data_IF_219359071634
#
_entry.id   IF_219359071634
#
_cell.length_a   1.000
_cell.length_b   1.000
_cell.length_c   1.000
_cell.angle_alpha   90.00
_cell.angle_beta   90.00
_cell.angle_gamma   90.00
#
_symmetry.space_group_name_H-M   'P 1'
#
loop_
_entity.id
_entity.type
_entity.pdbx_description
1 polymer ?
#
# COMPACT_ATOMS: atom_id res chain seq x y z
N UNK A 1 24.70 -22.29 26.91
CA UNK A 1 24.48 -22.07 25.36
C UNK A 1 23.07 -21.03 25.89
N UNK A 2 23.66 -19.63 25.57
CA UNK A 2 22.90 -18.64 26.23
C UNK A 2 23.00 -17.22 25.09
N UNK A 3 22.93 -17.28 23.44
CA UNK A 3 23.66 -16.49 22.82
C UNK A 3 22.12 -16.13 21.51
N UNK A 4 21.54 -16.84 22.08
CA UNK A 4 20.04 -16.55 20.58
C UNK A 4 18.84 -15.82 20.65
N UNK A 5 18.59 -15.36 21.61
CA UNK A 5 17.52 -14.69 22.02
C UNK A 5 17.57 -12.49 22.00
N UNK A 6 18.43 -12.48 22.08
CA UNK A 6 19.28 -10.97 22.29
C UNK A 6 19.19 -9.93 21.15
N UNK A 7 19.34 -10.53 19.96
CA UNK A 7 19.18 -9.88 18.27
C UNK A 7 17.97 -10.08 17.76
N UNK A 8 17.57 -11.21 17.89
CA UNK A 8 15.79 -11.10 17.54
C UNK A 8 14.94 -10.29 17.86
N UNK A 9 14.85 -10.38 19.67
CA UNK A 9 14.10 -8.95 20.28
C UNK A 9 15.14 -7.43 19.66
N UNK A 10 16.59 -7.49 19.43
CA UNK A 10 16.43 -6.10 18.95
C UNK A 10 15.93 -5.66 17.44
N UNK A 11 16.06 -6.57 16.71
CA UNK A 11 15.50 -6.28 15.23
C UNK A 11 14.42 -6.36 15.25
N UNK A 12 13.18 -7.05 16.14
CA UNK A 12 12.34 -6.43 16.25
C UNK A 12 11.41 -5.63 16.98
N UNK A 13 12.83 -4.80 18.22
CA UNK A 13 12.20 -3.09 18.23
C UNK A 13 12.93 -2.41 17.15
N UNK A 14 13.97 -2.55 16.57
CA UNK A 14 14.13 -1.50 15.78
C UNK A 14 13.48 -1.72 14.73
N UNK A 15 12.27 -2.59 14.01
CA UNK A 15 11.73 -2.73 13.05
C UNK A 15 10.08 -2.19 13.62
N UNK A 16 9.92 -2.07 15.00
CA UNK A 16 9.03 -1.26 15.57
C UNK A 16 8.89 0.08 15.17
N UNK A 17 10.26 0.66 15.96
CA UNK A 17 10.78 1.51 15.78
C UNK A 17 10.60 2.43 14.49
N UNK A 18 11.25 1.92 13.32
CA UNK A 18 11.19 1.84 11.78
C UNK A 18 9.74 2.32 11.62
N UNK A 19 9.14 1.15 11.73
CA UNK A 19 7.57 1.17 11.26
C UNK A 19 6.97 2.80 12.07
N UNK A 20 7.10 2.95 13.10
CA UNK A 20 6.59 4.11 13.43
C UNK A 20 7.28 5.81 13.03
N UNK A 21 8.60 5.47 12.63
CA UNK A 21 9.29 6.55 11.71
C UNK A 21 8.43 6.66 10.30
N UNK A 22 8.35 5.41 9.82
CA UNK A 22 7.50 5.33 8.90
C UNK A 22 5.93 6.00 8.74
N UNK A 23 5.15 5.42 9.85
CA UNK A 23 4.32 6.04 10.07
C UNK A 23 4.52 7.56 9.99
N UNK A 24 4.74 8.24 11.18
CA UNK A 24 4.78 9.71 11.04
C UNK A 24 5.44 10.29 9.96
N UNK A 25 6.46 9.87 9.46
CA UNK A 25 6.41 10.27 7.99
C UNK A 25 5.69 10.13 6.66
N UNK A 26 5.05 9.29 6.83
CA UNK A 26 2.98 9.23 5.86
C UNK A 26 2.48 10.32 6.69
N UNK A 27 2.47 10.59 7.99
CA UNK A 27 1.26 11.61 8.40
C UNK A 27 1.51 12.99 7.40
N UNK A 28 2.83 13.73 7.51
CA UNK A 28 2.68 14.74 6.65
C UNK A 28 3.01 14.93 5.25
N UNK A 29 2.72 13.35 4.91
CA UNK A 29 2.42 13.43 3.32
C UNK A 29 1.08 13.88 2.45
N UNK A 30 0.45 13.89 3.69
CA UNK A 30 -1.08 14.19 3.66
C UNK A 30 -1.12 15.70 3.18
N UNK A 31 -0.63 16.44 4.01
CA UNK A 31 0.19 18.10 4.14
C UNK A 31 0.47 18.33 2.50
N UNK A 32 1.40 17.16 2.59
CA UNK A 32 1.95 17.94 0.81
C UNK A 32 1.34 17.74 -0.60
N UNK A 33 0.49 16.00 0.05
CA UNK A 33 -0.38 16.38 -1.21
C UNK A 33 -1.55 17.16 -1.65
N UNK A 34 -1.59 17.68 -0.36
CA UNK A 34 -3.12 18.52 -0.30
C UNK A 34 -2.58 20.35 -0.61
N UNK A 35 -1.27 20.97 -0.61
CA UNK A 35 -0.60 21.73 -0.60
C UNK A 35 0.01 21.63 -1.95
N UNK A 36 -0.28 20.55 -2.94
CA UNK A 36 0.25 20.61 -4.57
C UNK A 36 -1.42 20.86 -4.78
N UNK A 37 -1.31 22.51 -5.61
CA UNK A 37 -2.36 22.82 -6.11
C UNK A 37 -1.66 23.32 -7.52
N UNK A 38 -2.85 24.02 -8.12
CA UNK A 38 -3.18 24.54 -9.56
C UNK A 38 -2.61 23.57 -10.93
N UNK A 39 -2.67 24.24 -11.72
CA UNK A 39 -2.08 23.87 -13.16
C UNK A 39 -1.01 22.28 -12.89
N UNK A 40 -1.68 21.05 -13.66
CA UNK A 40 -0.57 20.13 -13.26
C UNK A 40 -0.68 19.23 -11.98
N UNK A 41 -1.06 19.85 -10.91
CA UNK A 41 -1.58 19.15 -9.41
C UNK A 41 -1.51 17.81 -9.20
N UNK A 42 -2.68 17.08 -11.29
CA UNK A 42 -2.49 15.61 -10.70
C UNK A 42 -1.56 15.21 -11.05
N UNK A 43 -0.54 15.32 -11.92
CA UNK A 43 0.95 15.34 -12.62
C UNK A 43 2.12 15.26 -11.26
N UNK A 44 2.10 16.32 -11.00
CA UNK A 44 2.61 16.89 -9.50
C UNK A 44 2.56 15.37 -8.43
N UNK A 45 1.48 15.30 -8.15
CA UNK A 45 1.19 14.16 -6.79
C UNK A 45 1.67 12.97 -7.31
N UNK A 46 1.25 12.56 -8.27
CA UNK A 46 1.12 11.41 -8.79
C UNK A 46 2.91 11.47 -8.80
N UNK A 47 3.72 12.42 -8.99
CA UNK A 47 5.28 12.65 -9.70
C UNK A 47 5.98 12.39 -7.99
N UNK A 48 5.22 13.11 -6.86
CA UNK A 48 5.74 12.63 -6.16
C UNK A 48 5.33 11.50 -4.83
N UNK A 49 4.16 10.91 -5.54
CA UNK A 49 4.57 9.38 -4.64
C UNK A 49 5.14 8.32 -5.08
N UNK A 50 5.45 8.94 -6.65
CA UNK A 50 6.37 8.07 -7.18
C UNK A 50 8.01 7.99 -6.74
N UNK A 51 8.11 9.56 -5.70
CA UNK A 51 9.34 9.95 -5.33
C UNK A 51 9.37 9.52 -3.68
N UNK A 52 8.78 8.73 -2.83
CA UNK A 52 8.39 8.24 -1.61
C UNK A 52 9.44 6.81 -1.73
N UNK A 53 9.65 6.63 -0.48
CA UNK A 53 10.42 5.14 -0.13
C UNK A 53 8.98 4.35 -0.30
N UNK A 54 9.50 3.40 -0.95
CA UNK A 54 8.51 2.51 -0.96
C UNK A 54 7.44 2.02 0.50
N UNK A 55 7.87 1.94 1.52
CA UNK A 55 7.51 1.36 2.69
C UNK A 55 6.78 2.99 3.09
N UNK A 56 7.11 3.73 2.91
CA UNK A 56 6.29 5.00 3.20
C UNK A 56 5.21 5.36 2.02
N UNK A 57 5.52 4.77 1.15
CA UNK A 57 3.94 4.79 0.24
C UNK A 57 2.84 3.79 0.66
N UNK A 58 3.65 2.44 1.13
CA UNK A 58 2.44 1.37 1.85
C UNK A 58 1.85 2.16 3.22
N UNK A 59 2.61 2.97 4.07
CA UNK A 59 1.71 3.07 4.72
C UNK A 59 1.28 4.64 5.02
N UNK A 60 1.47 5.37 3.96
CA UNK A 60 0.68 6.17 3.51
C UNK A 60 -0.43 5.91 3.35
N UNK A 61 -0.66 4.29 2.36
CA UNK A 61 -2.01 4.24 2.29
C UNK A 61 -2.70 3.46 2.70
N UNK A 62 -1.99 2.69 4.09
CA UNK A 62 -2.71 2.09 4.98
C UNK A 62 -3.55 3.03 6.20
N UNK A 63 -2.87 4.08 6.01
CA UNK A 63 -3.15 5.02 6.87
C UNK A 63 -4.39 5.84 6.42
N UNK A 64 -4.32 5.92 5.03
CA UNK A 64 -5.88 6.43 4.12
C UNK A 64 -6.65 6.01 4.13
N UNK A 65 -6.48 4.61 4.58
CA UNK A 65 -8.03 3.71 5.01
C UNK A 65 -8.42 3.59 6.49
N UNK A 66 -7.46 4.09 7.05
CA UNK A 66 -7.51 4.18 8.81
C UNK A 66 -8.03 5.66 8.47
N UNK A 67 -8.10 6.90 8.33
CA UNK A 67 -8.52 7.58 8.31
C UNK A 67 -9.93 8.00 7.57
N UNK A 68 -10.20 6.75 6.79
CA UNK A 68 -11.79 7.09 5.88
C UNK A 68 -11.97 5.57 6.98
N UNK A 69 -11.90 5.48 8.36
CA UNK A 69 -13.02 4.61 9.12
C UNK A 69 -12.48 3.17 9.20
N UNK A 70 -11.57 2.32 8.24
CA UNK A 70 -11.20 1.17 8.21
C UNK A 70 -10.68 1.03 9.55
N UNK A 71 -10.88 -0.09 10.26
CA UNK A 71 -9.89 -1.21 10.83
C UNK A 71 -9.21 -1.72 10.22
N UNK A 72 -7.38 -1.35 10.40
CA UNK A 72 -5.94 -1.64 9.29
C UNK A 72 -5.40 -2.84 10.33
N UNK A 73 -4.84 -3.45 9.79
CA UNK A 73 -4.35 -4.35 10.34
C UNK A 73 -2.72 -4.07 9.00
N UNK A 74 -1.63 -4.15 9.66
CA UNK A 74 -0.92 -3.93 8.65
C UNK A 74 0.35 -5.51 8.35
N UNK A 75 0.94 -5.40 7.31
CA UNK A 75 1.85 -6.59 7.30
C UNK A 75 2.81 -6.67 7.81
N UNK A 76 3.33 -7.53 8.64
CA UNK A 76 4.27 -7.53 9.70
C UNK A 76 6.20 -8.06 8.63
N UNK A 77 6.20 -8.45 7.65
CA UNK A 77 6.47 -8.75 6.85
C UNK A 77 6.69 -8.02 5.58
N UNK A 78 7.75 -7.27 4.98
CA UNK A 78 8.42 -7.51 3.46
C UNK A 78 8.98 -8.90 3.00
N UNK A 79 8.08 -9.93 2.89
CA UNK A 79 7.86 -11.15 2.18
C UNK A 79 9.09 -10.53 0.71
N UNK A 80 10.26 -11.37 0.15
CA UNK A 80 10.63 -10.92 -0.85
C UNK A 80 10.18 -11.79 -1.97
N UNK A 81 8.97 -12.28 -1.39
CA UNK A 81 8.01 -13.36 -3.02
C UNK A 81 6.92 -13.34 -2.78
N UNK A 82 6.08 -12.53 -2.21
CA UNK A 82 5.01 -11.90 -2.34
C UNK A 82 4.07 -11.80 -1.14
N UNK A 83 3.28 -10.79 -0.98
CA UNK A 83 2.55 -10.82 0.54
C UNK A 83 1.32 -9.73 0.70
N UNK A 84 0.71 -9.44 1.43
CA UNK A 84 0.02 -8.40 1.67
C UNK A 84 0.72 -7.03 2.28
N UNK A 85 0.51 -5.95 1.33
CA UNK A 85 1.48 -4.71 2.42
C UNK A 85 0.27 -4.60 3.59
N UNK A 86 -0.83 -5.23 3.84
CA UNK A 86 -2.01 -4.96 4.61
C UNK A 86 -3.46 -5.42 4.88
N UNK A 87 -4.38 -5.47 5.62
CA UNK A 87 -5.46 -5.85 5.23
C UNK A 87 -6.69 -4.51 5.73
N UNK A 88 -7.91 -4.64 5.43
CA UNK A 88 -8.92 -3.61 6.12
C UNK A 88 -10.35 -4.16 6.14
N UNK A 89 -10.27 -4.43 7.16
CA UNK A 89 -12.18 -4.63 7.84
C UNK A 89 -13.00 -3.56 7.00
N UNK A 90 -13.97 -3.91 5.70
CA UNK A 90 -14.84 -3.41 5.84
C UNK A 90 -16.05 -4.27 5.05
N UNK A 91 -17.15 -3.78 5.56
CA UNK A 91 -18.30 -4.63 4.68
C UNK A 91 -18.46 -6.45 5.48
N UNK A 92 -17.81 -6.50 6.78
CA UNK A 92 -18.21 -7.26 7.94
C UNK A 92 -16.70 -8.39 7.18
N UNK A 93 -16.04 -8.03 6.46
CA UNK A 93 -15.04 -9.09 6.39
C UNK A 93 -13.57 -8.11 5.69
N UNK A 94 -12.76 -9.31 5.96
CA UNK A 94 -10.95 -8.68 5.57
C UNK A 94 -11.13 -8.61 4.11
N UNK A 95 -9.86 -7.04 3.75
CA UNK A 95 -10.33 -6.97 2.15
C UNK A 95 -8.54 -6.69 2.16
N UNK A 96 -7.89 -7.38 1.17
CA UNK A 96 -6.77 -7.71 1.29
C UNK A 96 -5.90 -6.25 0.41
N UNK A 97 -4.78 -5.80 0.84
CA UNK A 97 -3.91 -4.30 0.29
C UNK A 97 -2.51 -4.69 0.23
N UNK A 98 -2.00 -4.40 -1.19
CA UNK A 98 -0.80 -4.54 -2.11
C UNK A 98 -0.61 -3.03 -2.66
N UNK A 99 0.23 -2.86 -2.03
CA UNK A 99 0.73 -1.41 -3.04
C UNK A 99 2.06 -1.25 -3.86
N UNK A 100 2.01 -0.92 -4.63
CA UNK A 100 3.18 -0.86 -5.48
C UNK A 100 3.61 0.65 -6.42
N UNK A 101 4.70 0.78 -6.03
CA UNK A 101 5.20 2.31 -6.94
C UNK A 101 5.77 2.13 -7.79
N UNK A 102 4.61 2.58 -9.31
CA UNK A 102 5.36 2.02 -10.35
C UNK A 102 5.88 3.14 -11.24
N UNK A 103 6.85 3.47 -12.04
CA UNK A 103 7.32 5.07 -12.97
C UNK A 103 6.29 4.30 -14.04
N UNK A 104 6.03 3.39 -14.68
CA UNK A 104 5.32 3.42 -15.79
C UNK A 104 3.97 2.59 -15.95
N UNK A 105 3.86 1.95 -17.02
CA UNK A 105 2.52 0.72 -16.75
C UNK A 105 2.77 0.00 -15.64
N UNK A 106 1.68 -0.79 -15.26
CA UNK A 106 1.96 -1.96 -14.11
C UNK A 106 2.04 -2.95 -15.18
N UNK A 107 3.22 -3.80 -14.28
CA UNK A 107 3.17 -5.71 -14.70
C UNK A 107 1.79 -6.24 -14.49
N UNK A 108 1.36 -6.92 -15.29
CA UNK A 108 0.10 -8.06 -15.38
C UNK A 108 0.58 -8.78 -13.96
N UNK A 109 1.45 -9.54 -14.43
CA UNK A 109 2.07 -10.54 -13.50
C UNK A 109 1.73 -10.35 -12.01
N UNK A 110 2.43 -8.90 -11.68
CA UNK A 110 2.03 -8.59 -10.11
C UNK A 110 0.78 -8.73 -10.06
N UNK A 111 -0.50 -7.88 -10.44
CA UNK A 111 -2.20 -8.34 -9.93
C UNK A 111 -2.44 -9.65 -10.08
N UNK A 112 -1.89 -10.70 -11.14
CA UNK A 112 -1.96 -12.21 -11.36
C UNK A 112 -1.71 -12.87 -9.93
N UNK A 113 -0.19 -12.35 -9.48
CA UNK A 113 0.37 -12.87 -8.20
C UNK A 113 -0.64 -12.25 -7.17
N UNK A 114 -1.03 -11.28 -7.00
CA UNK A 114 -1.95 -10.51 -5.89
C UNK A 114 -3.01 -11.07 -5.87
N UNK A 115 -4.10 -11.12 -6.52
CA UNK A 115 -4.91 -12.77 -6.80
C UNK A 115 -4.71 -13.98 -6.05
N UNK A 116 -3.40 -14.47 -6.64
CA UNK A 116 -3.06 -15.43 -5.95
C UNK A 116 -3.32 -15.49 -4.34
N UNK A 117 -2.24 -14.44 -3.65
CA UNK A 117 -2.09 -14.10 -2.74
C UNK A 117 -3.15 -13.95 -1.59
N UNK A 118 -4.65 -13.22 -2.38
CA UNK A 118 -5.67 -13.23 -1.50
C UNK A 118 -6.17 -14.58 -1.38
N UNK A 119 -6.35 -15.43 -2.54
CA UNK A 119 -6.68 -16.80 -2.02
C UNK A 119 -5.95 -17.52 -1.06
N UNK A 120 -4.52 -17.16 -1.38
CA UNK A 120 -3.87 -18.25 -0.33
C UNK A 120 -4.53 -17.54 1.61
N UNK A 121 -4.39 -16.31 1.80
CA UNK A 121 -4.68 -15.85 2.37
C UNK A 121 -6.20 -15.94 3.43
N UNK A 122 -6.92 -16.54 2.22
CA UNK A 122 -8.39 -17.02 2.19
C UNK A 122 -9.43 -15.50 2.36
N UNK A 123 -9.12 -14.68 1.45
CA UNK A 123 -9.42 -13.44 1.11
C UNK A 123 -9.99 -13.15 -0.11
N UNK A 124 -11.48 -13.05 -0.17
CA UNK A 124 -12.43 -13.08 -1.26
C UNK A 124 -12.24 -11.34 -2.13
N UNK A 125 -11.43 -10.49 -1.72
CA UNK A 125 -11.23 -8.88 -2.24
C UNK A 125 -10.08 -8.40 -2.12
N UNK A 126 -9.43 -7.70 -3.04
CA UNK A 126 -8.03 -6.82 -2.06
C UNK A 126 -7.99 -5.34 -3.06
N UNK A 127 -7.66 -4.46 -2.45
CA UNK A 127 -7.07 -3.38 -3.49
C UNK A 127 -5.71 -3.81 -3.84
N UNK A 128 -5.47 -3.68 -5.02
CA UNK A 128 -4.10 -3.13 -5.38
C UNK A 128 -4.15 -1.62 -5.38
N UNK A 129 -2.98 -1.23 -5.45
CA UNK A 129 -2.73 0.22 -5.17
C UNK A 129 -1.63 0.50 -5.94
N UNK A 130 -1.92 1.65 -7.13
CA UNK A 130 -0.38 1.93 -7.28
C UNK A 130 -0.18 3.10 -8.29
N UNK A 131 0.58 3.80 -8.40
CA UNK A 131 0.88 5.30 -9.06
C UNK A 131 1.15 5.10 -10.55
N UNK A 132 1.72 4.13 -10.87
CA UNK A 132 1.80 3.54 -12.25
C UNK A 132 0.34 3.42 -13.32
N UNK A 133 0.61 3.21 -14.80
CA UNK A 133 -0.36 3.31 -15.44
C UNK A 133 -1.13 1.98 -15.73
N UNK A 134 -2.53 1.77 -15.90
CA UNK A 134 -3.46 0.46 -15.73
C UNK A 134 -3.41 0.38 -17.34
N UNK A 135 -3.05 -1.06 -17.86
CA UNK A 135 -3.54 -1.17 -19.55
C UNK A 135 -4.82 -1.36 -19.57
N UNK A 136 -5.06 -1.42 -20.50
CA UNK A 136 -7.02 -1.37 -21.10
C UNK A 136 -7.10 -2.88 -20.43
N UNK A 137 -8.08 -2.81 -20.46
CA UNK A 137 -9.39 -3.88 -20.00
C UNK A 137 -8.62 -4.73 -18.69
N UNK A 138 -7.88 -4.71 -18.01
CA UNK A 138 -7.37 -5.25 -16.52
C UNK A 138 -8.18 -4.84 -15.42
N UNK A 139 -8.75 -4.01 -15.62
CA UNK A 139 -9.74 -3.13 -14.35
C UNK A 139 -10.96 -4.52 -14.01
N UNK A 140 -11.44 -5.21 -15.57
CA UNK A 140 -12.11 -5.85 -15.67
C UNK A 140 -11.77 -7.22 -15.83
N UNK A 141 -10.87 -7.99 -15.53
CA UNK A 141 -9.99 -9.01 -15.95
C UNK A 141 -9.95 -9.81 -14.22
N UNK A 142 -10.04 -8.84 -13.28
CA UNK A 142 -10.20 -9.51 -11.91
C UNK A 142 -10.83 -9.27 -11.36
N UNK A 143 -11.88 -10.31 -10.99
CA UNK A 143 -13.12 -9.68 -10.33
C UNK A 143 -13.10 -8.73 -8.45
N UNK A 144 -12.07 -10.18 -8.54
CA UNK A 144 -11.73 -9.71 -6.74
C UNK A 144 -11.11 -8.91 -6.37
N UNK A 145 -9.95 -8.13 -7.69
CA UNK A 145 -8.95 -7.32 -7.16
C UNK A 145 -9.67 -5.91 -7.93
N UNK A 146 -9.85 -4.64 -6.63
CA UNK A 146 -10.22 -3.52 -7.15
C UNK A 146 -8.61 -2.91 -7.14
N UNK A 147 -8.64 -2.08 -8.57
CA UNK A 147 -7.61 -1.16 -9.17
C UNK A 147 -8.07 0.29 -8.37
N UNK A 148 -6.82 0.88 -7.43
CA UNK A 148 -6.87 1.80 -6.82
C UNK A 148 -5.39 2.93 -7.26
N UNK A 149 -5.59 3.60 -8.20
CA UNK A 149 -5.02 4.12 -8.85
C UNK A 149 -4.87 5.36 -9.90
N UNK A 150 -4.08 6.32 -10.26
CA UNK A 150 -4.28 7.38 -10.49
C UNK A 150 -4.79 8.55 -9.95
N UNK A 151 -5.91 9.05 -10.57
CA UNK A 151 -7.16 10.41 -9.60
C UNK A 151 -8.03 9.85 -8.91
N UNK A 152 -8.23 8.46 -9.10
CA UNK A 152 -9.20 7.46 -7.56
C UNK A 152 -8.07 8.02 -6.34
N UNK A 153 -6.86 7.05 -6.71
CA UNK A 153 -5.62 7.63 -5.49
C UNK A 153 -5.75 8.55 -5.22
N UNK A 154 -5.16 9.96 -6.16
CA UNK A 154 -4.85 11.06 -5.33
C UNK A 154 -6.39 11.59 -4.71
N UNK A 155 -7.31 11.21 -5.08
CA UNK A 155 -8.69 11.13 -3.91
C UNK A 155 -8.67 11.07 -2.79
N UNK A 156 -8.40 9.18 -3.31
CA UNK A 156 -8.07 8.80 -1.68
C UNK A 156 -7.52 9.52 -0.62
N UNK A 157 -6.24 9.93 -1.31
CA UNK A 157 -5.46 10.11 -0.09
C UNK A 157 -4.97 11.77 0.00
N UNK A 158 -6.28 12.68 -0.84
CA UNK A 158 -6.60 13.97 -0.24
C UNK A 158 -7.84 14.18 0.50
#
# INVERSE_FOLDING_TARGET
MAHGKAWIAQWQSRRKASHRHRQKAAVHRYDTLAEIQGKDAFARRIGYLRKLDPLVFEELVLDGFKRKGCLVERGTRYSGDGGLDGKVFRDNHWIGIQCKRYKDAIQTAHVKQFGRDLSRFGLTEGYFVHTGRTPAGLRHRYGQIIILSGQELIDFLV
#
